data_IF_694377949654
#
_entry.id   IF_694377949654
#
_cell.length_a   1.000
_cell.length_b   1.000
_cell.length_c   1.000
_cell.angle_alpha   90.00
_cell.angle_beta   90.00
_cell.angle_gamma   90.00
#
_symmetry.space_group_name_H-M   'P 1'
#
loop_
_entity.id
_entity.type
_entity.pdbx_description
1 polymer ?
#
# COMPACT_ATOMS: atom_id res chain seq x y z
N UNK A 1 7.81 7.28 16.70
CA UNK A 1 7.82 5.70 16.37
C UNK A 1 6.85 5.94 15.12
N UNK A 2 7.07 4.77 14.08
CA UNK A 2 5.97 4.66 12.65
C UNK A 2 5.53 3.35 12.70
N UNK A 3 4.12 2.98 12.48
CA UNK A 3 3.45 2.17 11.89
C UNK A 3 3.21 1.87 10.85
N UNK A 4 3.89 0.98 10.04
CA UNK A 4 2.84 0.54 8.50
C UNK A 4 1.58 0.00 8.40
N UNK A 5 0.41 0.26 8.06
CA UNK A 5 -0.73 -0.91 8.22
C UNK A 5 -0.64 -1.74 6.58
N UNK A 6 -0.24 -2.73 6.11
CA UNK A 6 -0.51 -3.15 4.64
C UNK A 6 -2.20 -3.88 4.78
N UNK A 7 -2.54 -3.27 3.98
CA UNK A 7 -4.04 -3.62 4.15
C UNK A 7 -4.51 -4.84 2.77
N UNK A 8 -5.48 -5.72 2.94
CA UNK A 8 -5.98 -6.60 2.37
C UNK A 8 -6.26 -6.68 0.45
N UNK A 9 -7.11 -7.49 0.26
CA UNK A 9 -7.29 -7.71 -1.26
C UNK A 9 -8.21 -6.65 -0.89
N UNK A 10 -8.74 -5.86 -2.61
CA UNK A 10 -9.54 -4.60 -2.52
C UNK A 10 -9.88 -3.63 -2.00
N UNK A 11 -8.79 -3.28 -0.71
CA UNK A 11 -8.85 -2.25 -0.22
C UNK A 11 -8.00 -1.48 -0.46
N UNK A 12 -8.60 0.14 -0.31
CA UNK A 12 -7.57 1.25 -0.50
C UNK A 12 -6.80 1.69 0.58
N UNK A 13 -5.98 3.25 0.93
CA UNK A 13 -5.62 3.59 1.86
C UNK A 13 -6.92 4.16 2.68
N UNK A 14 -8.08 4.10 2.34
CA UNK A 14 -9.10 4.45 3.30
C UNK A 14 -9.73 3.81 4.06
N UNK A 15 -10.10 2.13 4.16
CA UNK A 15 -10.41 1.43 4.77
C UNK A 15 -10.20 1.19 5.78
N UNK A 16 -8.78 0.86 6.22
CA UNK A 16 -8.31 1.10 7.45
C UNK A 16 -8.64 2.49 8.16
N UNK A 17 -8.14 3.30 7.87
CA UNK A 17 -8.29 5.03 8.19
C UNK A 17 -9.84 4.97 8.47
N UNK A 18 -10.73 4.45 7.85
CA UNK A 18 -12.10 4.65 8.65
C UNK A 18 -12.55 3.71 9.00
N UNK A 19 -12.10 2.59 9.31
CA UNK A 19 -13.32 1.17 9.91
C UNK A 19 -12.10 0.83 11.18
N UNK A 20 -11.19 0.80 11.26
CA UNK A 20 -10.07 -0.06 12.20
C UNK A 20 -10.43 0.78 13.18
N UNK A 21 -10.19 2.51 13.56
CA UNK A 21 -10.57 3.53 15.09
C UNK A 21 -9.07 3.28 15.57
N UNK A 22 -7.94 3.24 14.70
CA UNK A 22 -6.19 3.67 15.44
C UNK A 22 -6.20 4.52 15.63
N UNK A 23 -6.74 5.27 15.25
CA UNK A 23 -6.16 6.35 15.52
C UNK A 23 -6.15 7.11 17.37
N UNK A 24 -7.31 7.05 17.64
CA UNK A 24 -7.47 7.12 19.27
C UNK A 24 -5.79 6.13 19.87
N UNK A 25 -5.65 5.44 19.61
CA UNK A 25 -4.34 4.58 19.92
C UNK A 25 -3.11 5.42 19.36
N UNK A 26 -3.00 5.74 18.62
CA UNK A 26 -2.15 6.36 17.89
C UNK A 26 -1.37 7.78 18.50
N UNK A 27 -2.35 8.16 19.26
CA UNK A 27 -2.40 9.20 19.64
C UNK A 27 -1.98 9.95 21.25
N UNK A 28 -2.83 8.10 21.64
CA UNK A 28 -2.65 7.90 23.30
C UNK A 28 -0.95 7.88 23.40
N UNK A 29 -0.59 6.47 22.35
CA UNK A 29 0.57 6.51 22.38
C UNK A 29 1.70 6.69 21.44
N UNK A 30 1.44 8.23 21.38
CA UNK A 30 2.61 8.68 20.33
C UNK A 30 3.03 8.27 19.35
N UNK A 31 2.51 7.38 18.28
CA UNK A 31 3.07 7.43 16.89
C UNK A 31 2.47 7.48 15.66
N UNK A 32 3.11 7.65 14.56
CA UNK A 32 2.12 7.82 13.61
C UNK A 32 1.74 6.45 12.49
N UNK A 33 0.83 6.53 11.65
CA UNK A 33 0.17 5.19 11.41
C UNK A 33 -0.29 6.24 9.84
N UNK A 34 1.17 5.00 8.92
CA UNK A 34 1.12 5.12 7.30
C UNK A 34 -0.29 3.66 6.71
N UNK A 35 -0.59 4.30 6.10
CA UNK A 35 -1.91 3.25 5.47
C UNK A 35 -1.38 3.31 3.74
N UNK A 36 -0.79 2.88 3.17
CA UNK A 36 -0.38 2.81 1.66
C UNK A 36 -1.75 2.08 1.44
N UNK A 37 -1.61 2.13 0.08
CA UNK A 37 -2.56 1.57 -1.25
C UNK A 37 -2.41 0.31 -1.05
N UNK A 38 -2.80 -0.41 -1.78
CA UNK A 38 -2.30 -2.11 -2.08
C UNK A 38 -1.81 -2.95 -3.22
N UNK A 39 -1.57 -2.16 -4.42
CA UNK A 39 -1.30 -1.99 -5.59
C UNK A 39 -1.51 -0.79 -6.76
N UNK A 40 -0.19 -0.68 -7.30
CA UNK A 40 -1.05 0.80 -8.53
C UNK A 40 -2.61 0.65 -8.81
N UNK A 41 -2.48 1.56 -9.49
CA UNK A 41 -3.70 2.08 -9.72
C UNK A 41 -3.83 3.02 -11.21
N UNK A 42 -4.57 2.75 -11.82
CA UNK A 42 -4.68 3.09 -13.19
C UNK A 42 -3.39 2.88 -14.22
N UNK A 43 -3.31 1.86 -14.42
CA UNK A 43 -1.73 1.76 -15.25
C UNK A 43 -2.46 1.12 -16.52
N UNK A 44 -3.54 0.78 -16.65
CA UNK A 44 -4.66 0.53 -17.54
C UNK A 44 -3.65 -0.48 -18.73
N UNK A 45 -3.23 -2.23 -17.62
CA UNK A 45 -2.65 -3.12 -18.30
C UNK A 45 -4.06 -3.91 -17.97
N UNK A 46 -3.61 -4.71 -19.58
CA UNK A 46 -4.58 -5.79 -20.01
C UNK A 46 -4.57 -7.26 -18.91
N UNK A 47 -6.06 -7.35 -18.25
CA UNK A 47 -5.59 -8.45 -17.22
C UNK A 47 -5.93 -7.69 -15.44
N UNK A 48 -5.36 -6.23 -15.55
CA UNK A 48 -5.27 -5.83 -14.37
C UNK A 48 -6.69 -5.97 -13.18
N UNK A 49 -7.77 -5.78 -14.07
CA UNK A 49 -8.50 -5.51 -13.47
C UNK A 49 -10.01 -7.04 -13.76
N UNK A 50 -9.48 -8.40 -13.92
CA UNK A 50 -10.17 -9.22 -14.80
C UNK A 50 -10.79 -9.95 -13.43
N UNK A 51 -10.04 -9.40 -12.05
CA UNK A 51 -10.37 -10.76 -11.14
C UNK A 51 -10.09 -9.94 -9.80
N UNK A 52 -10.85 -9.75 -8.56
CA UNK A 52 -10.50 -9.24 -7.19
C UNK A 52 -9.26 -9.13 -6.76
N UNK A 53 -8.36 -10.98 -7.30
CA UNK A 53 -7.64 -11.22 -6.49
C UNK A 53 -6.40 -11.52 -7.36
N UNK A 54 -6.34 -10.31 -8.12
CA UNK A 54 -4.66 -10.49 -9.20
C UNK A 54 -5.24 -8.94 -9.88
N UNK A 55 -4.03 -8.18 -9.75
CA UNK A 55 -4.07 -7.16 -10.33
C UNK A 55 -4.39 -5.79 -9.30
N UNK A 56 -5.52 -4.82 -9.85
CA UNK A 56 -5.75 -3.88 -9.46
C UNK A 56 -6.36 -4.26 -8.04
N UNK A 57 -5.92 -3.47 -6.89
CA UNK A 57 -6.18 -4.42 -5.39
C UNK A 57 -5.54 -5.37 -4.71
N UNK A 58 -4.64 -5.95 -5.77
CA UNK A 58 -3.98 -7.19 -5.19
C UNK A 58 -2.52 -7.31 -5.93
N UNK A 59 -1.75 -6.47 -5.34
CA UNK A 59 -0.43 -6.66 -5.41
C UNK A 59 0.56 -7.20 -4.74
N UNK A 60 -0.15 -8.07 -3.72
CA UNK A 60 0.76 -9.40 -2.92
C UNK A 60 2.14 -8.26 -2.44
N UNK A 61 2.15 -7.29 -2.55
CA UNK A 61 3.38 -6.84 -1.92
C UNK A 61 4.69 -7.08 -2.54
N UNK A 62 4.75 -7.56 -3.27
CA UNK A 62 6.36 -8.43 -4.68
C UNK A 62 6.30 -7.11 -5.23
N UNK A 63 8.21 -7.40 -6.11
CA UNK A 63 8.52 -7.12 -7.33
C UNK A 63 8.39 -7.79 -8.28
N UNK A 64 7.11 -7.73 -8.63
CA UNK A 64 6.93 -8.26 -10.25
C UNK A 64 8.02 -8.76 -11.02
N UNK A 65 8.21 -10.01 -11.84
CA UNK A 65 9.25 -9.78 -12.71
C UNK A 65 8.57 -10.33 -14.10
N UNK A 66 7.70 -10.40 -14.00
CA UNK A 66 7.03 -10.86 -15.62
C UNK A 66 7.09 -9.83 -16.30
N UNK A 67 7.31 -9.10 -17.45
CA UNK A 67 7.20 -8.25 -18.43
C UNK A 67 5.64 -7.38 -18.50
N UNK A 68 4.50 -7.98 -18.90
CA UNK A 68 3.44 -7.39 -18.20
C UNK A 68 3.38 -6.31 -16.61
N UNK A 69 3.68 -6.79 -15.86
CA UNK A 69 3.66 -6.65 -14.60
C UNK A 69 4.66 -5.40 -14.19
N UNK A 70 6.11 -6.03 -14.48
CA UNK A 70 7.16 -5.21 -13.94
C UNK A 70 7.37 -4.15 -13.43
N UNK A 71 6.63 -3.17 -14.68
CA UNK A 71 6.76 -1.78 -14.34
C UNK A 71 6.49 -1.34 -13.32
N UNK A 72 5.12 -1.55 -13.08
CA UNK A 72 4.20 -0.65 -12.17
C UNK A 72 3.95 -1.78 -10.89
N UNK A 73 3.84 -3.34 -10.85
CA UNK A 73 3.82 -4.21 -9.44
C UNK A 73 5.13 -4.27 -9.01
N UNK A 74 5.87 -3.08 -8.51
CA UNK A 74 6.65 -3.04 -7.69
C UNK A 74 6.66 -2.36 -6.25
N UNK A 75 5.72 -3.65 -5.77
CA UNK A 75 4.95 -2.97 -4.11
C UNK A 75 5.72 -3.20 -3.23
N UNK A 76 6.86 -4.51 -3.13
CA UNK A 76 7.75 -4.71 -2.20
C UNK A 76 8.59 -3.66 -2.25
N UNK A 77 9.31 -3.10 -3.39
CA UNK A 77 9.75 -2.11 -3.34
C UNK A 77 9.42 -0.52 -2.57
N UNK A 78 8.42 -0.20 -3.46
CA UNK A 78 7.30 0.54 -3.18
C UNK A 78 7.45 0.77 -1.06
N UNK A 79 7.07 -0.35 -0.33
CA UNK A 79 6.85 -0.45 0.98
C UNK A 79 7.58 -0.03 1.94
N UNK A 80 8.95 -1.01 1.12
CA UNK A 80 10.26 -1.39 2.06
C UNK A 80 11.33 0.03 1.40
N UNK A 81 11.27 1.09 0.74
CA UNK A 81 12.38 1.81 0.43
C UNK A 81 11.75 3.46 -0.28
N UNK A 82 10.78 3.27 -0.99
CA UNK A 82 10.57 4.45 -1.03
C UNK A 82 9.57 4.65 -0.49
N UNK A 83 8.38 4.39 -0.05
CA UNK A 83 7.89 5.06 1.15
C UNK A 83 8.46 5.22 2.39
N UNK A 84 9.14 4.46 2.72
CA UNK A 84 9.57 4.94 4.30
C UNK A 84 10.63 6.05 3.88
N UNK A 85 11.62 6.19 2.76
CA UNK A 85 12.23 6.96 2.46
C UNK A 85 11.12 8.74 2.31
N UNK A 86 9.75 8.84 1.88
CA UNK A 86 8.97 10.05 1.81
C UNK A 86 8.63 9.86 2.96
N UNK A 87 8.37 9.31 3.70
CA UNK A 87 7.99 9.78 4.86
C UNK A 87 8.81 10.39 5.95
N UNK A 88 10.08 9.54 5.71
CA UNK A 88 11.20 10.36 6.79
C UNK A 88 11.51 11.99 6.50
N UNK A 89 11.37 12.16 4.82
CA UNK A 89 11.86 13.07 4.67
C UNK A 89 11.06 14.47 4.49
N UNK A 90 9.35 13.90 5.05
CA UNK A 90 8.50 14.70 5.06
C UNK A 90 7.93 15.46 6.15
N UNK A 91 8.05 14.06 6.94
CA UNK A 91 6.89 14.05 8.72
C UNK A 91 8.27 13.74 9.60
N UNK A 92 7.84 14.83 10.81
CA UNK A 92 9.01 14.69 11.65
C UNK A 92 8.11 14.30 12.72
#
# INVERSE_FOLDING_TARGET
PVVYWLSGLTCTEQNFVTKAGAQQYASKHGFLVVAPDTSPRGCNIEGEEDGWDFGTGAGFYVDATEETWKTNYRMFSYITKELPEIIANNFK
#
